data_IF_522936759695
#
_entry.id   IF_522936759695
#
_cell.length_a   1.000
_cell.length_b   1.000
_cell.length_c   1.000
_cell.angle_alpha   90.00
_cell.angle_beta   90.00
_cell.angle_gamma   90.00
#
_symmetry.space_group_name_H-M   'P 1'
#
loop_
_entity.id
_entity.type
_entity.pdbx_description
1 polymer ?
#
# COMPACT_ATOMS: atom_id res chain seq x y z
N UNK A 1 17.54 -6.93 -8.03
CA UNK A 1 17.32 -7.23 -6.70
C UNK A 1 16.93 -8.46 -6.21
N UNK A 2 17.29 -9.24 -5.13
CA UNK A 2 17.33 -10.49 -4.96
C UNK A 2 15.87 -10.73 -4.53
N UNK A 3 15.29 -11.10 -5.05
CA UNK A 3 13.84 -12.11 -4.75
C UNK A 3 14.02 -12.43 -3.20
N UNK A 4 13.42 -12.04 -2.53
CA UNK A 4 13.06 -12.46 -0.79
C UNK A 4 11.87 -13.57 -1.51
N UNK A 5 12.23 -15.29 -0.79
CA UNK A 5 11.11 -16.20 -0.88
C UNK A 5 10.32 -15.62 -0.07
N UNK A 6 8.98 -16.46 0.52
CA UNK A 6 7.79 -16.17 1.40
C UNK A 6 7.05 -17.45 1.28
N UNK A 7 6.86 -17.80 2.62
CA UNK A 7 5.93 -18.77 3.00
C UNK A 7 4.39 -18.35 3.78
N UNK A 8 3.68 -18.43 3.04
CA UNK A 8 2.28 -18.02 3.27
C UNK A 8 1.39 -18.96 4.11
N UNK A 9 0.71 -18.38 4.93
CA UNK A 9 -0.25 -19.39 5.61
C UNK A 9 -1.89 -18.85 5.97
N UNK A 10 -2.13 -19.83 5.33
CA UNK A 10 -3.98 -19.25 5.16
C UNK A 10 -4.12 -19.93 6.40
N UNK A 11 -4.82 -19.20 7.04
CA UNK A 11 -5.87 -19.97 8.25
C UNK A 11 -7.17 -19.41 8.33
N UNK A 12 -7.92 -18.83 7.35
CA UNK A 12 -9.19 -18.67 6.98
C UNK A 12 -10.34 -19.30 7.70
N UNK A 13 -9.45 -20.76 7.31
CA UNK A 13 -10.53 -22.02 7.89
C UNK A 13 -10.69 -21.71 9.64
N UNK A 14 -10.06 -21.49 10.42
CA UNK A 14 -9.77 -21.59 11.76
C UNK A 14 -10.12 -20.55 12.68
N UNK A 15 -10.08 -19.17 12.66
CA UNK A 15 -11.03 -18.14 13.18
C UNK A 15 -9.79 -17.48 13.72
N UNK A 16 -8.79 -18.24 13.87
CA UNK A 16 -7.11 -17.64 14.77
C UNK A 16 -6.40 -15.74 14.02
N UNK A 17 -7.02 -15.14 15.28
CA UNK A 17 -6.44 -13.82 15.68
C UNK A 17 -4.77 -13.77 15.58
N UNK A 18 -3.97 -14.86 15.70
CA UNK A 18 -2.30 -14.36 15.63
C UNK A 18 -1.82 -16.13 14.91
N UNK A 19 -1.08 -16.05 13.95
CA UNK A 19 -0.33 -17.19 14.11
C UNK A 19 1.28 -17.19 13.91
N UNK A 20 1.29 -18.46 14.75
CA UNK A 20 3.05 -18.49 15.11
C UNK A 20 3.76 -19.45 14.42
N UNK A 21 4.82 -19.24 13.21
CA UNK A 21 5.71 -20.71 12.11
C UNK A 21 6.65 -21.30 13.17
N UNK A 22 6.33 -22.61 13.82
CA UNK A 22 7.60 -23.23 14.08
C UNK A 22 8.14 -24.15 12.51
N UNK A 23 9.60 -23.40 12.01
CA UNK A 23 10.23 -24.08 10.90
C UNK A 23 11.44 -25.06 11.47
N UNK A 24 11.30 -26.52 10.80
CA UNK A 24 12.51 -27.28 11.20
C UNK A 24 13.32 -27.78 9.53
N UNK A 25 14.62 -27.37 9.46
CA UNK A 25 15.28 -28.30 8.50
C UNK A 25 15.54 -29.59 8.90
N UNK A 26 15.75 -30.59 7.63
CA UNK A 26 16.10 -32.22 7.71
C UNK A 26 16.65 -32.56 8.75
N UNK A 27 17.33 -31.26 9.25
CA UNK A 27 18.70 -31.90 10.46
C UNK A 27 17.71 -31.43 11.95
N UNK A 28 16.48 -31.13 12.05
CA UNK A 28 16.39 -31.30 12.94
C UNK A 28 16.04 -29.19 13.91
N UNK A 29 17.20 -28.82 13.13
CA UNK A 29 17.25 -27.47 13.49
C UNK A 29 16.41 -26.60 13.41
N UNK A 30 15.81 -25.61 14.26
CA UNK A 30 15.07 -24.74 14.30
C UNK A 30 15.06 -23.27 13.51
N UNK A 31 14.65 -22.46 12.64
CA UNK A 31 14.99 -21.36 11.95
C UNK A 31 13.70 -20.36 12.00
N UNK A 32 12.60 -20.65 13.35
CA UNK A 32 12.15 -19.47 13.73
C UNK A 32 11.94 -19.36 15.37
N UNK A 33 13.16 -18.80 15.81
CA UNK A 33 13.18 -18.39 17.39
C UNK A 33 13.68 -19.60 17.99
N UNK A 34 14.07 -18.88 19.38
CA UNK A 34 14.29 -20.64 20.41
C UNK A 34 13.32 -21.35 20.80
N UNK A 35 12.44 -21.08 21.13
CA UNK A 35 11.29 -21.66 21.38
C UNK A 35 10.02 -21.95 20.82
N UNK A 36 8.91 -22.66 21.76
CA UNK A 36 7.51 -22.71 20.83
C UNK A 36 6.87 -21.49 21.34
N UNK A 37 6.07 -20.99 20.98
CA UNK A 37 5.75 -21.79 19.42
C UNK A 37 6.44 -20.93 18.00
N UNK A 38 6.95 -20.84 18.65
CA UNK A 38 8.50 -20.23 17.42
C UNK A 38 8.37 -18.38 17.16
N UNK A 39 8.30 -18.03 15.82
CA UNK A 39 7.61 -16.80 15.31
C UNK A 39 6.46 -16.55 15.01
N UNK A 40 6.64 -14.89 15.78
CA UNK A 40 5.04 -14.52 15.51
C UNK A 40 4.97 -13.82 14.04
N UNK A 41 4.00 -14.40 13.55
CA UNK A 41 3.66 -14.19 11.43
C UNK A 41 3.35 -12.90 11.60
N UNK A 42 3.69 -12.12 10.88
CA UNK A 42 3.12 -10.88 10.44
C UNK A 42 1.48 -10.88 8.95
N UNK A 43 0.67 -9.96 9.20
CA UNK A 43 -0.26 -10.94 8.28
C UNK A 43 0.22 -9.32 6.44
N UNK A 44 0.27 -10.07 5.50
CA UNK A 44 -0.04 -9.42 4.44
C UNK A 44 -1.11 -9.54 3.36
N UNK A 45 -1.88 -8.53 3.26
CA UNK A 45 -3.38 -9.40 2.47
C UNK A 45 -4.14 -10.03 3.90
N UNK A 46 -4.32 -11.33 3.11
CA UNK A 46 -5.17 -12.35 4.00
C UNK A 46 -4.59 -13.41 4.59
N UNK A 47 -3.21 -13.38 4.35
CA UNK A 47 -2.49 -14.54 4.71
C UNK A 47 -1.30 -13.87 6.01
N UNK A 48 -0.30 -14.91 6.68
CA UNK A 48 0.37 -15.24 7.61
C UNK A 48 1.40 -14.70 6.32
N UNK A 49 2.68 -14.88 6.93
CA UNK A 49 3.73 -14.55 5.72
C UNK A 49 4.79 -14.61 6.80
N UNK A 50 6.20 -15.41 6.56
CA UNK A 50 7.53 -15.62 7.13
C UNK A 50 7.85 -15.42 5.66
N UNK A 51 9.02 -14.72 6.21
CA UNK A 51 10.16 -14.07 4.79
C UNK A 51 11.15 -15.19 5.31
N UNK A 52 11.49 -15.98 4.03
CA UNK A 52 12.28 -17.34 3.59
C UNK A 52 14.03 -16.36 3.66
N UNK A 53 14.88 -17.04 4.86
CA UNK A 53 16.14 -16.83 5.14
C UNK A 53 16.83 -17.20 3.29
N UNK A 54 17.49 -16.49 3.48
CA UNK A 54 18.35 -16.53 2.40
C UNK A 54 19.47 -17.95 2.47
N UNK A 55 19.61 -18.11 3.06
CA UNK A 55 20.21 -19.95 3.98
C UNK A 55 19.33 -20.98 3.48
N UNK A 56 18.30 -21.06 3.43
CA UNK A 56 16.94 -21.69 3.58
C UNK A 56 16.41 -21.82 1.99
N UNK A 57 16.60 -21.21 1.11
CA UNK A 57 16.29 -21.22 -0.23
C UNK A 57 16.79 -22.79 -1.29
N UNK A 58 15.94 -22.99 -1.33
CA UNK A 58 16.14 -24.39 -2.19
C UNK A 58 16.13 -25.23 -0.98
N UNK A 59 15.63 -25.46 0.48
CA UNK A 59 16.10 -26.23 1.10
C UNK A 59 14.43 -26.86 1.34
N UNK A 60 14.67 -28.36 1.77
CA UNK A 60 12.77 -29.05 2.56
C UNK A 60 13.05 -28.52 3.81
N UNK A 61 12.19 -28.27 4.44
CA UNK A 61 11.50 -27.87 5.88
C UNK A 61 10.27 -28.21 6.21
N UNK A 62 10.02 -28.86 7.50
CA UNK A 62 8.92 -29.18 8.04
C UNK A 62 8.72 -27.89 9.16
N UNK A 63 7.30 -27.61 8.90
CA UNK A 63 6.41 -26.66 8.89
C UNK A 63 5.16 -26.85 10.16
N UNK A 64 5.16 -26.35 11.34
CA UNK A 64 3.59 -26.26 12.12
C UNK A 64 3.43 -24.67 12.37
N UNK A 65 1.93 -24.37 12.16
CA UNK A 65 1.62 -23.69 13.14
C UNK A 65 1.25 -23.34 13.77
N UNK A 66 0.70 -22.62 14.62
CA UNK A 66 0.18 -22.32 16.12
C UNK A 66 -0.41 -20.88 16.08
N UNK A 67 -1.84 -20.72 16.94
CA UNK A 67 -2.38 -19.80 17.40
C UNK A 67 -1.68 -18.86 18.53
N UNK A 68 -0.64 -20.17 19.16
CA UNK A 68 -0.23 -19.56 20.36
C UNK A 68 -0.87 -20.14 21.78
N UNK A 69 -2.01 -20.20 21.90
CA UNK A 69 -3.00 -20.50 23.10
C UNK A 69 -3.34 -21.98 23.05
N UNK A 70 -3.06 -23.02 22.07
CA UNK A 70 -2.96 -24.23 22.37
C UNK A 70 -3.35 -25.06 21.10
N UNK A 71 -3.66 -23.97 20.37
CA UNK A 71 -4.45 -25.11 18.77
C UNK A 71 -2.96 -24.84 17.80
N UNK A 72 -2.83 -25.70 17.14
CA UNK A 72 -1.39 -26.19 16.24
C UNK A 72 -2.19 -26.48 14.82
N UNK A 73 -1.29 -26.52 13.94
CA UNK A 73 -1.30 -27.96 12.64
C UNK A 73 -0.90 -29.15 13.28
N UNK A 74 -1.03 -30.09 12.32
CA UNK A 74 -0.21 -31.48 12.52
C UNK A 74 0.99 -31.06 11.47
N UNK A 75 2.05 -32.05 11.80
CA UNK A 75 3.62 -31.34 11.22
C UNK A 75 3.12 -31.82 9.52
N UNK A 76 3.65 -30.31 9.36
CA UNK A 76 3.99 -30.03 7.46
C UNK A 76 4.77 -30.32 6.98
N UNK A 77 5.14 -31.71 6.51
CA UNK A 77 6.53 -32.55 6.00
C UNK A 77 6.79 -32.54 4.82
N UNK A 78 8.00 -31.81 4.58
CA UNK A 78 8.64 -32.03 3.09
C UNK A 78 8.43 -30.77 2.43
N UNK A 79 8.60 -29.33 2.91
CA UNK A 79 7.67 -28.21 2.63
C UNK A 79 8.97 -27.51 1.70
N UNK A 80 9.08 -27.90 0.11
CA UNK A 80 10.57 -27.26 -0.34
C UNK A 80 10.73 -25.82 -0.63
N UNK A 81 11.02 -24.66 0.17
CA UNK A 81 11.54 -23.46 -0.16
C UNK A 81 12.04 -23.30 -1.71
N UNK A 82 11.80 -23.26 -2.74
CA UNK A 82 12.30 -23.19 -4.25
C UNK A 82 11.71 -21.92 -4.57
N UNK A 83 10.27 -21.88 -4.48
CA UNK A 83 9.77 -20.68 -4.51
C UNK A 83 8.90 -20.40 -3.63
N UNK A 84 8.08 -19.28 -3.70
CA UNK A 84 7.10 -19.04 -3.05
C UNK A 84 5.94 -19.97 -2.40
N UNK A 85 5.66 -20.31 -1.22
CA UNK A 85 5.08 -21.43 -0.81
C UNK A 85 3.53 -20.79 -0.10
N UNK A 86 2.24 -21.40 -0.39
CA UNK A 86 1.38 -21.42 0.27
C UNK A 86 0.89 -22.40 0.88
N UNK A 87 0.53 -22.39 1.92
CA UNK A 87 0.22 -23.58 3.10
C UNK A 87 -1.43 -23.20 3.80
N UNK A 88 -2.17 -24.36 3.28
CA UNK A 88 -4.10 -23.89 3.47
C UNK A 88 -4.24 -24.87 4.63
N UNK A 89 -4.67 -24.34 5.73
CA UNK A 89 -5.21 -25.19 6.61
C UNK A 89 -6.95 -25.34 6.32
N UNK A 90 -6.96 -26.86 6.47
CA UNK A 90 -8.61 -27.12 5.83
C UNK A 90 -9.23 -27.63 7.44
N UNK A 91 -9.34 -28.77 7.78
CA UNK A 91 -10.39 -29.00 8.82
C UNK A 91 -9.56 -29.40 9.67
N UNK A 92 -10.16 -29.45 11.15
CA UNK A 92 -9.24 -29.69 12.46
C UNK A 92 -9.72 -31.42 12.60
N UNK A 93 -8.72 -32.33 12.36
CA UNK A 93 -9.01 -33.54 13.76
C UNK A 93 -8.55 -33.90 14.59
N UNK A 94 -8.96 -34.21 16.02
CA UNK A 94 -7.76 -34.92 16.67
C UNK A 94 -7.33 -33.63 17.51
N UNK A 95 -7.63 -32.31 17.42
CA UNK A 95 -7.38 -30.93 18.18
C UNK A 95 -6.22 -30.85 17.09
N UNK A 96 -6.12 -31.03 16.15
CA UNK A 96 -5.03 -30.83 15.37
C UNK A 96 -5.47 -30.56 14.14
N UNK A 97 -5.12 -29.11 13.34
CA UNK A 97 -5.60 -28.44 12.08
C UNK A 97 -4.88 -29.67 10.75
N UNK A 98 -5.61 -29.86 10.01
CA UNK A 98 -4.38 -30.45 8.75
C UNK A 98 -4.36 -29.26 7.81
N UNK A 99 -3.35 -29.72 7.06
CA UNK A 99 -2.82 -28.33 6.11
C UNK A 99 -2.78 -29.06 4.50
N UNK A 100 -2.77 -28.31 3.44
CA UNK A 100 -2.13 -28.72 2.23
C UNK A 100 -1.61 -27.38 1.60
N UNK A 101 -0.14 -28.35 0.90
CA UNK A 101 0.56 -27.38 0.94
C UNK A 101 0.58 -27.24 -0.84
N UNK A 102 0.14 -25.91 -1.52
CA UNK A 102 -0.41 -25.73 -2.84
C UNK A 102 1.18 -25.21 -3.39
N UNK A 103 1.51 -25.66 -4.27
CA UNK A 103 2.44 -24.90 -4.98
C UNK A 103 2.15 -23.53 -5.92
N UNK A 104 1.26 -22.82 -5.39
CA UNK A 104 1.05 -21.39 -5.77
C UNK A 104 0.82 -20.22 -5.40
N UNK A 105 1.83 -20.05 -4.91
CA UNK A 105 1.80 -18.59 -3.64
C UNK A 105 0.68 -18.24 -3.95
N UNK A 106 0.03 -17.01 -3.20
CA UNK A 106 -0.90 -16.01 -3.58
C UNK A 106 -0.38 -15.17 -4.15
N UNK A 107 -0.65 -14.61 -5.39
CA UNK A 107 -0.04 -13.63 -5.55
C UNK A 107 0.15 -12.21 -4.52
N UNK A 108 0.93 -11.96 -3.86
CA UNK A 108 0.47 -10.89 -2.78
C UNK A 108 0.41 -9.72 -3.55
N UNK A 109 -0.34 -8.60 -3.75
CA UNK A 109 -1.17 -7.77 -3.93
C UNK A 109 0.27 -7.35 -4.10
N UNK A 110 1.00 -6.84 -5.19
CA UNK A 110 1.74 -5.88 -5.32
C UNK A 110 1.66 -4.49 -4.97
N UNK A 111 2.58 -3.87 -3.74
CA UNK A 111 1.83 -2.87 -2.96
C UNK A 111 1.16 -1.83 -3.71
N UNK A 112 -0.32 -1.56 -4.02
CA UNK A 112 -0.74 -0.34 -5.19
C UNK A 112 0.29 0.40 -5.66
N UNK A 113 1.04 0.08 -6.42
CA UNK A 113 1.71 0.78 -7.62
C UNK A 113 1.86 2.67 -6.93
N UNK A 114 2.67 2.86 -6.16
CA UNK A 114 2.36 3.97 -5.74
C UNK A 114 2.15 4.94 -6.84
N UNK A 115 1.21 5.68 -6.67
CA UNK A 115 0.54 6.22 -7.70
C UNK A 115 1.14 7.93 -8.13
N UNK A 116 1.71 8.05 -9.11
CA UNK A 116 2.72 9.21 -8.80
C UNK A 116 1.70 10.66 -9.76
N UNK A 117 1.91 11.65 -8.98
CA UNK A 117 0.98 12.69 -9.58
C UNK A 117 1.83 13.89 -10.65
N UNK A 118 1.10 14.25 -11.49
CA UNK A 118 1.73 15.89 -12.01
C UNK A 118 0.65 16.54 -12.01
N UNK A 119 1.30 17.86 -12.30
CA UNK A 119 0.81 19.12 -12.55
C UNK A 119 1.00 19.19 -13.95
N UNK A 120 -0.10 19.58 -14.66
CA UNK A 120 0.30 19.23 -16.38
C UNK A 120 -0.84 20.42 -16.94
N UNK A 121 -0.84 21.19 -17.77
CA UNK A 121 -1.18 22.70 -18.11
C UNK A 121 -0.02 23.40 -19.06
N UNK A 122 -0.40 24.60 -19.15
CA UNK A 122 0.15 25.66 -20.30
C UNK A 122 1.40 25.43 -19.75
N UNK A 123 2.01 25.09 -18.74
CA UNK A 123 3.42 25.60 -18.30
C UNK A 123 4.23 24.30 -18.61
N UNK A 124 4.03 22.83 -19.33
CA UNK A 124 4.39 22.34 -19.59
C UNK A 124 3.97 21.41 -21.17
N UNK A 125 3.23 22.51 -21.87
CA UNK A 125 2.81 22.80 -23.02
C UNK A 125 1.89 21.17 -23.23
N UNK A 126 0.95 20.97 -22.22
CA UNK A 126 0.04 19.56 -22.00
C UNK A 126 0.27 18.23 -22.35
N UNK A 127 1.18 18.33 -21.92
CA UNK A 127 2.23 16.90 -21.85
C UNK A 127 3.51 17.00 -23.30
N UNK A 128 4.00 18.30 -24.04
CA UNK A 128 4.45 18.31 -24.72
C UNK A 128 6.20 18.35 -24.09
N UNK A 129 6.29 18.55 -22.62
CA UNK A 129 6.96 18.41 -21.63
C UNK A 129 6.77 17.95 -20.49
N UNK A 130 7.37 16.43 -19.59
CA UNK A 130 7.51 16.01 -18.47
C UNK A 130 6.36 17.07 -17.78
N UNK A 131 5.64 16.42 -16.83
CA UNK A 131 4.54 17.26 -15.98
C UNK A 131 5.50 17.39 -14.77
N UNK A 132 5.33 18.29 -14.00
CA UNK A 132 5.99 19.00 -12.67
C UNK A 132 5.35 17.88 -11.71
N UNK A 133 6.20 17.18 -11.36
CA UNK A 133 5.85 15.79 -10.33
C UNK A 133 5.30 16.36 -8.99
N UNK A 134 4.43 15.96 -8.25
CA UNK A 134 4.36 16.10 -7.08
C UNK A 134 5.23 14.64 -6.26
N UNK A 135 5.46 15.35 -5.26
CA UNK A 135 6.18 14.48 -4.19
C UNK A 135 4.54 13.88 -3.20
N UNK A 136 5.11 11.90 -2.98
CA UNK A 136 4.19 11.67 -2.13
C UNK A 136 4.79 12.24 -0.74
N UNK A 137 3.53 12.89 0.00
CA UNK A 137 3.86 13.66 1.49
C UNK A 137 3.67 12.26 2.56
N UNK A 138 3.18 11.13 1.79
CA UNK A 138 2.58 9.99 2.80
C UNK A 138 0.96 10.84 3.00
N UNK A 139 0.27 9.31 3.73
CA UNK A 139 -1.21 9.56 4.64
C UNK A 139 -2.11 10.35 3.11
N UNK A 140 -1.63 9.48 1.99
CA UNK A 140 -2.53 10.07 0.59
C UNK A 140 -2.12 11.48 0.31
N UNK A 141 -1.37 12.10 1.03
CA UNK A 141 -1.26 13.33 0.74
C UNK A 141 -0.06 13.32 -0.62
N UNK A 142 -0.13 14.25 -1.94
CA UNK A 142 1.25 15.14 -2.33
C UNK A 142 1.32 16.07 -2.48
N UNK A 143 2.11 16.52 -2.69
CA UNK A 143 2.60 17.83 -2.52
C UNK A 143 3.86 18.30 -3.87
N UNK A 144 3.66 19.87 -4.01
CA UNK A 144 4.17 20.40 -5.00
C UNK A 144 4.91 22.00 -4.19
N UNK A 145 5.84 21.90 -3.74
CA UNK A 145 6.22 22.80 -3.35
C UNK A 145 6.80 23.87 -4.08
N UNK A 146 6.36 25.38 -4.00
CA UNK A 146 6.93 26.59 -4.29
C UNK A 146 6.74 26.39 -5.62
N UNK A 147 5.74 26.29 -6.47
CA UNK A 147 5.36 26.48 -7.41
C UNK A 147 5.03 28.16 -8.34
N UNK A 148 5.65 28.33 -9.54
CA UNK A 148 5.44 29.90 -9.88
C UNK A 148 4.18 29.07 -10.77
N UNK A 149 2.87 30.13 -10.74
CA UNK A 149 1.64 29.99 -11.40
C UNK A 149 1.66 32.09 -11.91
N UNK A 150 1.63 31.45 -12.95
CA UNK A 150 0.70 33.12 -13.40
C UNK A 150 -0.90 33.23 -13.67
N UNK A 151 -1.65 34.00 -13.54
CA UNK A 151 -2.74 34.49 -14.33
C UNK A 151 -3.49 33.82 -15.56
N UNK A 152 -1.99 33.60 -16.83
CA UNK A 152 -2.41 33.09 -17.97
C UNK A 152 -2.48 31.66 -18.07
N UNK A 153 -1.68 30.59 -16.74
CA UNK A 153 -1.69 29.40 -16.57
C UNK A 153 -2.84 28.44 -16.49
N UNK A 154 -3.06 27.83 -17.27
CA UNK A 154 -4.22 26.80 -17.11
C UNK A 154 -3.18 25.37 -16.70
N UNK A 155 -4.00 24.99 -15.88
CA UNK A 155 -3.36 23.33 -15.27
C UNK A 155 -4.58 22.18 -14.83
N UNK A 156 -3.76 21.38 -14.62
CA UNK A 156 -4.67 20.49 -13.96
C UNK A 156 -3.61 19.47 -13.56
N UNK A 157 -3.99 18.38 -12.19
CA UNK A 157 -3.58 17.31 -11.67
C UNK A 157 -3.97 15.96 -12.47
N UNK A 158 -2.88 15.15 -12.99
CA UNK A 158 -3.09 13.89 -13.57
C UNK A 158 -2.23 12.94 -12.87
N UNK A 159 -2.51 11.38 -13.37
CA UNK A 159 -1.34 10.23 -13.27
C UNK A 159 -0.18 10.90 -13.81
N UNK A 160 1.10 11.26 -13.33
CA UNK A 160 2.12 11.46 -14.25
C UNK A 160 2.63 11.25 -15.49
N UNK A 161 2.37 12.05 -16.33
CA UNK A 161 2.87 11.64 -17.88
C UNK A 161 1.84 10.69 -18.53
N UNK A 162 0.61 10.60 -18.16
CA UNK A 162 -0.16 9.58 -18.40
C UNK A 162 -2.07 10.33 -18.64
N UNK A 163 -2.74 10.24 -19.85
CA UNK A 163 -4.17 11.24 -19.66
C UNK A 163 -4.45 9.55 -19.37
N UNK A 164 -5.44 9.81 -18.26
CA UNK A 164 -6.49 8.66 -18.15
C UNK A 164 -7.89 9.91 -17.57
N UNK A 165 -8.99 9.19 -17.88
CA UNK A 165 -10.16 9.73 -17.94
C UNK A 165 -10.48 9.82 -16.13
N UNK A 166 -10.05 8.84 -15.13
CA UNK A 166 -10.53 8.46 -14.12
C UNK A 166 -9.20 8.72 -13.57
N UNK A 167 -7.89 9.65 -13.97
CA UNK A 167 -6.90 10.43 -12.98
C UNK A 167 -6.54 11.39 -13.83
N UNK A 168 -7.30 12.28 -14.16
CA UNK A 168 -7.50 13.68 -15.01
C UNK A 168 -8.02 14.71 -14.00
N UNK A 169 -7.79 15.30 -13.08
CA UNK A 169 -8.73 15.98 -12.46
C UNK A 169 -8.72 17.31 -12.81
N UNK A 170 -9.10 18.01 -12.52
CA UNK A 170 -9.99 19.18 -12.94
C UNK A 170 -11.25 20.06 -12.06
N UNK A 171 -11.28 20.92 -12.29
CA UNK A 171 -13.07 21.31 -12.17
C UNK A 171 -14.00 21.08 -13.27
N UNK A 172 -15.39 21.38 -12.48
CA UNK A 172 -16.45 20.48 -13.30
C UNK A 172 -16.64 21.60 -14.60
N UNK A 173 -16.26 22.84 -14.53
CA UNK A 173 -16.29 23.85 -15.70
C UNK A 173 -14.60 24.63 -14.88
N UNK A 174 -14.11 25.02 -16.50
CA UNK A 174 -12.83 25.93 -16.44
C UNK A 174 -13.15 27.24 -15.68
N UNK A 175 -11.80 27.12 -14.62
CA UNK A 175 -12.16 28.53 -13.73
C UNK A 175 -11.43 28.80 -13.07
N UNK A 176 -11.01 29.82 -12.45
CA UNK A 176 -10.49 30.40 -10.90
C UNK A 176 -10.35 29.89 -10.04
N UNK A 177 -9.34 29.33 -9.47
CA UNK A 177 -9.46 28.78 -8.17
C UNK A 177 -9.26 29.66 -6.90
N UNK A 178 -10.10 29.10 -5.64
CA UNK A 178 -9.49 30.29 -4.28
C UNK A 178 -8.15 29.64 -3.94
N UNK A 179 -7.65 30.57 -3.53
CA UNK A 179 -6.23 30.31 -2.62
C UNK A 179 -7.09 30.29 -1.05
N UNK A 180 -5.80 28.80 -0.84
CA UNK A 180 -6.03 28.84 0.44
C UNK A 180 -7.57 28.03 0.74
N UNK A 181 -7.79 27.63 -0.05
CA UNK A 181 -9.69 27.12 0.39
C UNK A 181 -9.30 25.62 -0.43
N UNK A 182 -9.80 24.59 0.35
CA UNK A 182 -10.46 23.16 -0.31
C UNK A 182 -11.06 23.38 -1.97
N UNK A 183 -10.31 22.76 -3.03
CA UNK A 183 -10.67 23.49 -4.16
C UNK A 183 -11.37 21.40 -4.91
N UNK A 184 -12.68 21.61 -4.49
CA UNK A 184 -13.35 20.08 -5.03
C UNK A 184 -13.23 19.98 -6.64
N UNK A 185 -12.98 18.61 -6.85
CA UNK A 185 -12.11 18.02 -8.15
C UNK A 185 -13.44 17.29 -8.93
N UNK A 186 -13.01 16.73 -10.13
CA UNK A 186 -14.11 15.95 -10.48
C UNK A 186 -13.06 14.99 -11.66
N UNK A 187 -12.85 14.09 -12.04
CA UNK A 187 -11.80 12.88 -12.52
C UNK A 187 -12.75 12.78 -14.06
N UNK A 188 -12.05 13.18 -15.35
CA UNK A 188 -13.17 13.06 -16.74
C UNK A 188 -11.90 13.85 -17.46
N UNK A 189 -11.94 13.25 -18.70
CA UNK A 189 -11.35 13.87 -19.72
C UNK A 189 -11.78 15.47 -20.27
N UNK A 190 -13.21 15.52 -19.75
CA UNK A 190 -13.94 17.02 -20.25
C UNK A 190 -13.87 17.95 -18.83
N UNK A 191 -12.77 17.40 -17.84
CA UNK A 191 -12.58 18.19 -16.66
C UNK A 191 -12.54 19.65 -16.84
N UNK A 192 -12.59 20.53 -15.88
CA UNK A 192 -11.97 21.89 -16.38
C UNK A 192 -10.68 22.33 -16.16
N UNK A 193 -10.32 23.00 -16.69
CA UNK A 193 -8.83 23.49 -16.42
C UNK A 193 -8.67 24.68 -15.39
N UNK A 194 -7.80 24.70 -14.20
CA UNK A 194 -7.79 25.90 -12.93
C UNK A 194 -6.97 26.21 -13.51
N UNK A 195 -7.09 27.68 -13.00
CA UNK A 195 -6.09 28.75 -13.09
C UNK A 195 -6.10 29.60 -11.40
N UNK A 196 -5.01 30.36 -10.96
CA UNK A 196 -4.87 31.10 -10.25
C UNK A 196 -5.12 32.67 -10.00
N UNK A 197 -6.24 33.48 -9.51
CA UNK A 197 -6.57 34.84 -9.71
C UNK A 197 -5.27 35.78 -9.91
N UNK A 198 -4.41 35.68 -9.18
CA UNK A 198 -2.96 36.18 -8.96
C UNK A 198 -1.76 35.42 -9.03
N UNK A 199 -1.14 36.18 -9.80
CA UNK A 199 0.44 35.41 -10.42
C UNK A 199 1.65 35.57 -8.90
N UNK A 200 1.84 34.21 -8.52
CA UNK A 200 2.54 33.84 -7.53
C UNK A 200 3.29 32.89 -7.25
N UNK A 201 4.03 32.44 -6.36
CA UNK A 201 4.25 31.01 -6.05
C UNK A 201 3.41 30.97 -5.23
N UNK A 202 2.96 29.37 -5.08
CA UNK A 202 1.93 28.50 -4.47
C UNK A 202 3.00 27.23 -3.49
N UNK A 203 2.27 26.57 -3.00
CA UNK A 203 2.56 25.51 -2.01
C UNK A 203 1.09 24.72 -2.64
N UNK A 204 1.09 23.03 -3.74
CA UNK A 204 0.04 22.48 -3.61
C UNK A 204 -0.18 21.29 -2.97
N UNK A 205 -0.96 21.24 -2.26
CA UNK A 205 -1.68 19.70 -1.60
C UNK A 205 -2.48 19.44 -2.08
N UNK A 206 -2.48 17.72 -2.70
CA UNK A 206 -3.41 17.20 -3.52
C UNK A 206 -3.71 15.53 -2.88
N UNK A 207 -4.77 15.42 -2.59
CA UNK A 207 -5.35 14.47 -1.89
C UNK A 207 -6.83 14.04 -2.96
N UNK A 208 -5.95 12.71 -4.11
CA UNK A 208 -6.48 11.84 -5.28
C UNK A 208 -7.61 11.70 -4.47
N UNK A 209 -8.00 10.61 -3.13
CA UNK A 209 -8.90 9.92 -2.47
C UNK A 209 -9.90 10.82 -2.23
N UNK A 210 -10.16 11.84 -1.78
CA UNK A 210 -11.10 13.07 -1.62
C UNK A 210 -11.17 14.04 -2.82
N UNK A 211 -10.92 13.65 -3.83
CA UNK A 211 -10.92 14.67 -4.86
C UNK A 211 -10.29 15.83 -4.65
N UNK A 212 -9.85 16.01 -4.00
CA UNK A 212 -9.25 17.94 -3.20
C UNK A 212 -8.20 18.05 -3.46
N UNK A 213 -8.04 19.08 -4.14
CA UNK A 213 -6.32 20.20 -4.09
C UNK A 213 -6.60 21.39 -3.33
N UNK A 214 -5.27 22.01 -2.70
CA UNK A 214 -5.72 22.87 -1.88
C UNK A 214 -4.25 23.76 -2.71
N UNK A 215 -4.61 25.17 -3.40
CA UNK A 215 -3.38 26.10 -3.61
C UNK A 215 -3.19 27.03 -2.29
N UNK A 216 -2.18 26.76 -2.08
CA UNK A 216 -1.68 27.50 -0.88
C UNK A 216 -0.79 28.80 -1.15
N UNK A 217 -0.41 29.48 -0.48
CA UNK A 217 0.34 30.91 -0.18
C UNK A 217 1.51 30.18 -0.18
N UNK A 218 2.50 30.11 -0.65
CA UNK A 218 3.75 29.65 -0.24
C UNK A 218 4.20 30.20 1.14
N UNK A 219 4.66 28.60 1.96
CA UNK A 219 4.88 28.72 3.36
C UNK A 219 3.55 28.59 4.18
N UNK A 220 2.74 28.04 3.60
CA UNK A 220 1.35 27.95 4.64
C UNK A 220 1.36 26.37 4.11
N UNK A 221 0.12 25.68 4.78
CA UNK A 221 -0.18 24.62 4.77
C UNK A 221 -1.95 24.41 5.18
N UNK A 222 -2.33 23.95 4.07
CA UNK A 222 -3.95 23.22 4.11
C UNK A 222 -4.32 23.22 6.22
N UNK A 223 -5.11 23.86 6.89
CA UNK A 223 -5.67 22.81 8.01
C UNK A 223 -6.88 22.07 7.92
N UNK A 224 -6.74 20.52 7.95
CA UNK A 224 -6.94 19.39 7.41
C UNK A 224 -7.90 18.95 8.96
N UNK A 225 -8.78 18.96 8.98
CA UNK A 225 -9.89 18.11 10.19
C UNK A 225 -9.30 17.07 9.84
N UNK A 226 -8.25 16.30 10.66
CA UNK A 226 -8.02 15.21 11.08
C UNK A 226 -8.79 14.86 12.19
N UNK A 227 -9.79 14.01 11.82
CA UNK A 227 -10.63 13.31 12.50
C UNK A 227 -9.84 12.51 14.14
N UNK A 228 -10.24 12.84 15.12
CA UNK A 228 -9.56 12.95 16.45
C UNK A 228 -9.77 11.40 16.26
N UNK A 229 -8.85 10.39 16.10
CA UNK A 229 -8.93 9.11 16.57
C UNK A 229 -8.91 8.68 18.36
N UNK A 230 -10.27 8.65 18.54
CA UNK A 230 -10.71 8.47 19.90
C UNK A 230 -9.79 7.28 20.19
N UNK A 231 -9.38 7.10 21.02
CA UNK A 231 -8.70 5.66 21.48
C UNK A 231 -9.71 5.68 22.93
N UNK A 232 -10.62 5.01 22.82
CA UNK A 232 -11.82 4.44 23.86
C UNK A 232 -11.07 3.77 25.04
N UNK A 233 -10.38 4.41 26.10
CA UNK A 233 -9.99 3.54 27.33
C UNK A 233 -11.32 3.06 27.79
N UNK A 234 -11.14 1.45 27.92
CA UNK A 234 -12.27 0.32 28.26
C UNK A 234 -11.86 0.41 29.35
N UNK A 235 -12.63 0.84 31.01
CA UNK A 235 -11.54 0.22 32.14
C UNK A 235 -12.46 -0.73 32.38
#
# INVERSE_FOLDING_TARGET
EVKTLKLYGDVSATGWTACYAWIRDAAGANHTGGNWPGEALSMEGNYYVWNVPASLMGATVNVIFSNGEGDQTVDINGVVLSDDVLITLTDNEGGKWNATVNGEAPVTPEPPAVKEYGLVGSLTGWGGSPDIKFTDAGNGCYTLMGQPLTTEDAFKVRLYGVWDDTENYGLTTAGTVNINEAITLITSGGSGDMKVAVSGTYDLYFYPADFTLYVMTEGTAPEIDTPAVQYGLVG
#
